data_IF_596895136476
#
_entry.id   IF_596895136476
#
_cell.length_a   1.000
_cell.length_b   1.000
_cell.length_c   1.000
_cell.angle_alpha   90.00
_cell.angle_beta   90.00
_cell.angle_gamma   90.00
#
_symmetry.space_group_name_H-M   'P 1'
#
loop_
_entity.id
_entity.type
_entity.pdbx_description
1 polymer ?
#
# COMPACT_ATOMS: atom_id res chain seq x y z
N UNK A 1 11.70 -25.01 -2.10
CA UNK A 1 10.78 -24.74 -2.73
C UNK A 1 10.88 -24.76 -3.89
N UNK A 2 9.80 -25.90 -4.75
CA UNK A 2 10.48 -26.76 -5.78
C UNK A 2 10.73 -25.58 -7.18
N UNK A 3 12.11 -25.49 -7.77
CA UNK A 3 12.03 -24.51 -8.72
C UNK A 3 11.40 -25.48 -10.08
N UNK A 4 10.19 -25.34 -10.10
CA UNK A 4 9.53 -26.17 -11.34
C UNK A 4 10.19 -25.43 -12.44
N UNK A 5 10.52 -25.95 -13.58
CA UNK A 5 10.48 -25.63 -14.56
C UNK A 5 8.77 -24.72 -15.14
N UNK A 6 8.53 -23.99 -14.88
CA UNK A 6 7.56 -23.18 -15.24
C UNK A 6 7.72 -22.56 -16.45
N UNK A 7 7.43 -23.22 -17.67
CA UNK A 7 7.45 -23.03 -18.87
C UNK A 7 6.73 -21.50 -18.94
N UNK A 8 6.59 -20.80 -19.41
CA UNK A 8 5.38 -19.11 -20.06
C UNK A 8 4.58 -20.13 -20.36
N UNK A 9 3.23 -19.62 -19.99
CA UNK A 9 1.87 -20.08 -20.48
C UNK A 9 1.92 -19.29 -21.65
N UNK A 10 0.65 -19.88 -22.83
CA UNK A 10 0.34 -19.15 -24.18
C UNK A 10 1.45 -19.14 -25.02
N UNK A 11 0.89 -18.34 -26.53
CA UNK A 11 1.38 -18.29 -27.47
C UNK A 11 3.19 -17.54 -27.74
N UNK A 12 4.22 -18.15 -28.28
CA UNK A 12 5.49 -17.62 -28.32
C UNK A 12 5.53 -16.56 -29.68
N UNK A 13 5.06 -14.91 -28.73
CA UNK A 13 4.90 -13.91 -29.56
C UNK A 13 6.19 -13.80 -30.69
N UNK A 14 7.27 -14.79 -30.23
CA UNK A 14 8.33 -14.17 -31.31
C UNK A 14 8.35 -15.02 -32.63
N UNK A 15 7.36 -16.17 -32.57
CA UNK A 15 6.67 -16.46 -33.80
C UNK A 15 5.83 -15.88 -34.24
N UNK A 16 5.25 -15.13 -33.67
CA UNK A 16 3.55 -14.20 -33.90
C UNK A 16 2.60 -15.29 -33.92
N UNK A 17 1.51 -14.47 -33.98
CA UNK A 17 0.14 -14.78 -33.75
C UNK A 17 -0.56 -13.92 -34.92
N UNK A 18 -1.64 -14.89 -35.56
CA UNK A 18 -2.55 -14.13 -36.67
C UNK A 18 -3.16 -12.82 -35.91
N UNK A 19 -3.12 -11.72 -37.00
CA UNK A 19 -3.83 -10.51 -36.01
C UNK A 19 -5.14 -10.81 -36.00
N UNK A 20 -5.90 -11.70 -36.77
CA UNK A 20 -7.87 -12.04 -36.39
C UNK A 20 -7.65 -12.12 -34.86
N UNK A 21 -6.37 -13.12 -34.43
CA UNK A 21 -6.92 -13.54 -33.26
C UNK A 21 -6.33 -12.90 -31.41
N UNK A 22 -6.24 -11.01 -32.15
CA UNK A 22 -6.39 -10.20 -31.45
C UNK A 22 -7.26 -9.22 -31.82
N UNK A 23 -9.16 -9.46 -30.78
CA UNK A 23 -9.84 -8.01 -31.81
C UNK A 23 -9.19 -6.90 -30.79
N UNK A 24 -10.16 -5.70 -31.17
CA UNK A 24 -9.77 -4.14 -30.65
C UNK A 24 -10.70 -4.91 -29.32
N UNK A 25 -10.12 -3.89 -28.22
CA UNK A 25 -10.37 -4.23 -27.22
C UNK A 25 -9.96 -5.67 -26.46
N UNK A 26 -9.41 -6.43 -26.93
CA UNK A 26 -8.93 -7.54 -26.59
C UNK A 26 -7.32 -7.69 -25.90
N UNK A 27 -7.27 -8.57 -25.22
CA UNK A 27 -5.83 -8.64 -23.71
C UNK A 27 -5.58 -9.79 -24.54
N UNK A 28 -4.24 -10.41 -24.65
CA UNK A 28 -3.92 -11.93 -25.15
C UNK A 28 -2.37 -11.81 -24.38
N UNK A 29 -2.45 -13.08 -22.85
CA UNK A 29 -0.93 -13.36 -22.64
C UNK A 29 -0.43 -14.37 -23.45
N UNK A 30 0.91 -14.42 -23.42
CA UNK A 30 1.70 -14.86 -24.10
C UNK A 30 3.26 -15.10 -23.56
N UNK A 31 4.73 -14.63 -24.38
CA UNK A 31 5.55 -15.32 -24.12
C UNK A 31 6.90 -14.72 -24.71
N UNK A 32 7.72 -14.06 -24.54
CA UNK A 32 9.04 -13.81 -25.36
C UNK A 32 10.16 -14.39 -24.60
N UNK A 33 10.32 -15.54 -25.13
CA UNK A 33 11.44 -16.23 -24.35
C UNK A 33 10.93 -16.50 -23.06
N UNK A 34 11.58 -16.61 -21.68
CA UNK A 34 10.95 -16.26 -20.42
C UNK A 34 10.31 -15.31 -20.08
N UNK A 35 10.04 -14.51 -21.00
CA UNK A 35 9.52 -13.38 -20.11
C UNK A 35 7.77 -13.50 -20.39
N UNK A 36 6.78 -13.47 -19.65
CA UNK A 36 5.65 -13.49 -19.76
C UNK A 36 5.25 -12.05 -20.44
N UNK A 37 4.44 -11.79 -21.42
CA UNK A 37 4.09 -10.46 -22.47
C UNK A 37 2.03 -11.03 -22.43
N UNK A 38 1.85 -9.52 -21.90
CA UNK A 38 0.61 -9.05 -22.40
C UNK A 38 0.27 -8.76 -24.08
N UNK A 39 0.14 -8.85 -24.82
CA UNK A 39 -0.24 -8.16 -26.26
C UNK A 39 -1.85 -7.76 -25.79
N UNK A 40 -2.01 -5.91 -26.21
CA UNK A 40 -3.29 -5.82 -26.37
C UNK A 40 -3.94 -4.78 -27.45
N UNK A 41 -5.11 -5.02 -28.54
CA UNK A 41 -5.13 -4.00 -29.18
C UNK A 41 -5.55 -2.67 -28.76
N UNK A 42 -5.70 -1.50 -29.12
CA UNK A 42 -6.90 -0.79 -28.20
C UNK A 42 -6.51 0.79 -29.35
N UNK A 43 -7.99 1.02 -29.91
CA UNK A 43 -7.78 2.44 -30.84
C UNK A 43 -6.85 1.72 -31.97
N UNK A 44 -7.45 1.03 -32.54
CA UNK A 44 -6.45 0.30 -33.70
C UNK A 44 -4.87 0.54 -33.22
N UNK A 45 -4.40 0.76 -32.18
CA UNK A 45 -2.88 0.09 -31.79
C UNK A 45 -2.96 -0.66 -31.12
N UNK A 46 -1.22 -1.02 -31.07
CA UNK A 46 -0.97 -2.38 -30.79
C UNK A 46 -0.11 -2.54 -29.65
N UNK A 47 0.09 -2.78 -28.37
CA UNK A 47 0.74 -2.42 -27.24
C UNK A 47 1.42 -4.28 -26.71
N UNK A 48 2.55 -4.14 -26.17
CA UNK A 48 3.50 -5.02 -25.65
C UNK A 48 3.95 -4.62 -24.00
N UNK A 49 3.08 -5.29 -23.25
CA UNK A 49 3.71 -5.11 -22.25
C UNK A 49 3.74 -6.28 -20.81
N UNK A 50 4.51 -5.97 -19.73
CA UNK A 50 4.80 -7.34 -18.58
C UNK A 50 3.20 -8.08 -18.79
N UNK A 51 3.00 -9.16 -18.76
CA UNK A 51 1.64 -9.78 -18.35
C UNK A 51 1.37 -9.52 -16.96
N UNK A 52 1.98 -9.13 -16.21
CA UNK A 52 2.04 -9.06 -14.47
C UNK A 52 2.12 -7.95 -14.14
N UNK A 53 1.04 -7.44 -13.42
CA UNK A 53 1.11 -6.22 -12.45
C UNK A 53 2.39 -6.24 -11.54
N UNK A 54 3.49 -4.89 -11.46
CA UNK A 54 4.24 -4.63 -10.58
C UNK A 54 3.91 -4.30 -8.83
N UNK A 55 2.72 -4.58 -9.06
CA UNK A 55 2.50 -4.63 -6.96
C UNK A 55 2.28 -6.12 -6.44
N UNK A 56 1.21 -6.83 -7.01
CA UNK A 56 1.44 -8.46 -6.71
C UNK A 56 1.27 -9.24 -7.71
N UNK A 57 1.81 -9.00 -8.99
CA UNK A 57 1.93 -9.72 -9.92
C UNK A 57 0.45 -10.46 -10.26
N UNK A 58 -0.84 -9.75 -10.17
CA UNK A 58 -2.26 -9.91 -10.84
C UNK A 58 -1.73 -10.06 -12.30
N UNK A 59 -2.63 -11.36 -13.12
CA UNK A 59 -2.56 -11.00 -14.35
C UNK A 59 -2.86 -10.28 -15.06
N UNK A 60 -2.83 -9.10 -15.58
CA UNK A 60 -3.04 -7.57 -16.18
C UNK A 60 -4.61 -7.84 -17.30
N UNK A 61 -3.92 -9.66 -18.06
CA UNK A 61 -5.42 -9.24 -19.18
C UNK A 61 -6.57 -10.16 -18.64
N UNK A 62 -6.61 -10.11 -17.60
CA UNK A 62 -8.29 -10.76 -16.86
C UNK A 62 -8.20 -9.24 -15.84
N UNK A 63 -7.22 -8.20 -16.47
CA UNK A 63 -7.89 -6.89 -16.03
C UNK A 63 -8.69 -5.68 -16.95
N UNK A 64 -8.71 -4.91 -17.29
CA UNK A 64 -9.86 -4.09 -17.51
C UNK A 64 -8.91 -3.08 -18.55
N UNK A 65 -9.25 -2.68 -19.89
CA UNK A 65 -8.66 -2.12 -20.74
C UNK A 65 -9.47 -0.33 -20.55
N UNK A 66 -8.93 0.35 -20.31
CA UNK A 66 -9.01 1.58 -20.24
C UNK A 66 -8.83 3.24 -21.17
N UNK A 67 -8.91 3.03 -22.30
CA UNK A 67 -8.23 4.09 -23.11
C UNK A 67 -6.73 3.66 -23.05
N UNK A 68 -6.02 3.94 -23.54
CA UNK A 68 -4.56 3.35 -23.52
C UNK A 68 -4.03 3.33 -21.98
N UNK A 69 -5.10 2.96 -21.09
CA UNK A 69 -3.82 2.26 -20.21
C UNK A 69 -4.71 0.79 -19.80
N UNK A 70 -3.95 -0.30 -19.13
CA UNK A 70 -4.96 -1.44 -18.03
C UNK A 70 -4.64 -0.85 -16.86
N UNK A 71 -5.60 -1.83 -16.35
CA UNK A 71 -6.15 -1.76 -15.05
C UNK A 71 -6.19 -2.94 -14.57
N UNK A 72 -4.99 -3.09 -13.79
CA UNK A 72 -5.04 -4.17 -12.84
C UNK A 72 -6.16 -5.04 -12.14
N UNK A 73 -6.59 -6.61 -12.13
CA UNK A 73 -7.93 -7.19 -11.77
C UNK A 73 -8.17 -7.23 -9.79
N UNK A 74 -6.70 -6.79 -9.34
CA UNK A 74 -6.70 -7.33 -8.12
C UNK A 74 -6.73 -5.39 -7.39
N UNK A 75 -5.88 -4.97 -7.19
CA UNK A 75 -5.81 -3.62 -6.42
C UNK A 75 -6.35 -2.61 -7.45
N UNK A 76 -6.42 -2.83 -9.15
CA UNK A 76 -6.52 -1.44 -9.57
C UNK A 76 -5.85 -0.41 -10.19
N UNK A 77 -4.48 -0.89 -9.79
CA UNK A 77 -3.19 -0.78 -10.46
C UNK A 77 -3.23 0.16 -11.70
N UNK A 78 -2.91 0.85 -12.37
CA UNK A 78 -3.12 1.40 -14.06
C UNK A 78 -1.95 1.92 -14.27
N UNK A 79 -1.42 1.33 -15.34
CA UNK A 79 -0.50 1.04 -16.72
C UNK A 79 -0.79 1.75 -17.55
N UNK A 80 0.06 2.54 -18.28
CA UNK A 80 -0.20 3.33 -19.66
C UNK A 80 1.28 2.10 -20.12
N UNK A 81 0.11 1.61 -21.49
CA UNK A 81 0.19 0.66 -22.68
C UNK A 81 1.46 1.51 -23.41
N UNK A 82 1.32 2.76 -23.38
CA UNK A 82 2.22 3.37 -24.26
C UNK A 82 3.88 3.44 -23.80
N UNK A 83 3.66 3.35 -22.66
CA UNK A 83 5.15 3.62 -21.88
C UNK A 83 5.24 2.71 -20.88
N UNK A 84 4.15 2.13 -20.54
CA UNK A 84 4.63 0.77 -19.36
C UNK A 84 4.38 1.91 -18.12
N UNK A 85 4.18 3.48 -17.81
CA UNK A 85 4.20 3.81 -16.59
C UNK A 85 2.72 3.55 -15.55
N UNK A 86 3.55 3.30 -14.43
CA UNK A 86 2.57 3.27 -13.63
C UNK A 86 1.74 4.66 -13.17
N UNK A 87 0.40 4.99 -13.39
CA UNK A 87 -0.43 6.00 -13.94
C UNK A 87 -1.43 6.46 -12.53
N UNK A 88 -1.50 5.27 -12.14
CA UNK A 88 -2.21 4.66 -10.54
C UNK A 88 -1.43 3.71 -9.31
N UNK A 89 -1.56 4.52 -8.59
CA UNK A 89 -1.13 3.45 -7.15
C UNK A 89 -2.75 2.09 -7.54
N UNK A 90 -1.76 1.24 -6.84
CA UNK A 90 -0.97 0.64 -5.65
C UNK A 90 0.43 0.30 -6.77
N UNK A 91 0.58 -0.04 -7.71
CA UNK A 91 2.30 -0.15 -8.58
C UNK A 91 2.89 1.01 -8.32
N UNK A 92 4.24 1.29 -8.32
CA UNK A 92 5.19 2.17 -8.07
C UNK A 92 6.12 1.96 -8.90
N UNK A 93 6.48 0.92 -10.05
CA UNK A 93 6.86 0.33 -10.94
C UNK A 93 6.74 0.11 -12.26
N UNK A 94 6.92 0.99 -13.14
CA UNK A 94 6.46 0.47 -14.59
C UNK A 94 6.64 -1.10 -14.81
N UNK A 95 5.90 -1.35 -15.98
CA UNK A 95 5.65 -2.27 -16.66
C UNK A 95 7.09 -1.95 -17.87
N UNK A 96 7.42 -3.24 -17.95
CA UNK A 96 8.37 -3.67 -19.56
C UNK A 96 7.56 -3.43 -20.70
N UNK A 97 7.89 -2.84 -21.64
CA UNK A 97 7.40 -2.25 -23.22
C UNK A 97 8.42 -3.35 -24.04
N UNK A 98 8.02 -4.07 -24.98
CA UNK A 98 8.36 -4.42 -26.11
C UNK A 98 7.96 -3.96 -27.61
N UNK A 99 8.55 -4.13 -28.43
CA UNK A 99 8.74 -3.42 -29.68
C UNK A 99 7.66 -4.38 -30.76
N UNK A 100 6.78 -4.05 -30.92
CA UNK A 100 5.11 -4.42 -31.87
C UNK A 100 5.15 -4.40 -32.88
N UNK A 101 5.23 -5.45 -34.09
CA UNK A 101 5.24 -5.14 -35.68
C UNK A 101 3.79 -5.98 -36.06
N UNK A 102 2.78 -5.46 -36.99
CA UNK A 102 1.72 -6.09 -37.69
C UNK A 102 2.63 -6.34 -39.06
N UNK A 103 2.42 -7.23 -39.39
CA UNK A 103 2.95 -7.86 -40.76
C UNK A 103 2.03 -8.53 -41.50
N UNK A 104 1.69 -8.90 -42.72
CA UNK A 104 1.14 -9.49 -43.76
C UNK A 104 -0.19 -10.18 -42.86
N UNK A 105 -0.97 -9.15 -41.61
CA UNK A 105 -1.64 -10.17 -41.17
C UNK A 105 -1.71 -11.17 -39.99
N UNK A 106 -0.18 -10.71 -39.59
CA UNK A 106 0.87 -11.41 -38.23
C UNK A 106 1.09 -10.60 -37.67
N UNK A 107 1.06 -10.64 -36.34
CA UNK A 107 1.52 -9.99 -35.12
C UNK A 107 2.77 -10.75 -34.42
N UNK A 108 3.97 -9.80 -34.70
CA UNK A 108 5.03 -10.20 -34.09
C UNK A 108 5.57 -9.36 -32.94
N UNK A 109 6.34 -9.99 -31.71
CA UNK A 109 7.05 -8.81 -30.84
C UNK A 109 8.52 -9.81 -31.11
N UNK A 110 9.03 -8.49 -30.90
CA UNK A 110 10.85 -8.49 -31.16
C UNK A 110 11.26 -7.77 -29.93
N UNK A 111 12.25 -6.88 -29.93
CA UNK A 111 12.91 -6.94 -28.34
C UNK A 111 12.29 -5.96 -27.48
N UNK A 112 13.00 -5.46 -26.19
CA UNK A 112 12.32 -5.08 -25.23
C UNK A 112 12.46 -3.06 -25.44
N UNK A 113 11.54 -2.92 -25.69
CA UNK A 113 12.09 -1.17 -25.55
C UNK A 113 12.69 -0.72 -24.50
N UNK A 114 13.81 0.38 -24.28
CA UNK A 114 14.42 0.95 -23.75
C UNK A 114 13.19 1.76 -22.42
N UNK A 115 13.91 1.76 -21.27
CA UNK A 115 12.71 2.11 -20.32
C UNK A 115 12.50 3.48 -20.43
N UNK A 116 11.56 3.95 -20.85
CA UNK A 116 10.78 5.28 -20.95
C UNK A 116 11.49 6.32 -20.14
N UNK A 117 12.42 7.01 -20.78
CA UNK A 117 12.60 8.24 -20.19
C UNK A 117 11.79 9.84 -20.66
N UNK A 118 10.87 9.84 -19.76
CA UNK A 118 10.29 11.33 -20.11
C UNK A 118 11.00 12.90 -20.64
N UNK A 119 11.18 12.93 -21.79
CA UNK A 119 11.85 14.17 -22.18
C UNK A 119 12.01 15.57 -20.80
N UNK A 120 12.08 14.98 -19.95
CA UNK A 120 12.71 16.65 -19.38
C UNK A 120 14.09 16.45 -19.46
N UNK A 121 14.42 17.97 -19.28
CA UNK A 121 15.59 18.34 -18.79
C UNK A 121 16.12 18.11 -17.36
N UNK A 122 17.29 17.47 -17.74
CA UNK A 122 17.57 17.12 -16.24
C UNK A 122 17.42 18.61 -15.17
N UNK A 123 16.75 18.16 -14.35
CA UNK A 123 16.56 19.38 -13.48
C UNK A 123 17.87 19.50 -12.61
N UNK A 124 18.26 21.00 -12.61
CA UNK A 124 19.59 21.20 -11.93
C UNK A 124 19.61 20.36 -10.49
N UNK A 125 20.70 19.78 -9.80
CA UNK A 125 20.75 19.49 -8.52
C UNK A 125 20.11 20.23 -7.77
N UNK A 126 20.25 19.74 -6.50
CA UNK A 126 19.29 20.55 -5.19
C UNK A 126 19.55 19.77 -4.46
N UNK A 127 19.04 20.08 -2.77
CA UNK A 127 18.81 19.03 -1.90
C UNK A 127 17.32 18.89 -1.77
N UNK A 128 16.80 17.84 -1.98
CA UNK A 128 15.19 17.51 -1.56
C UNK A 128 15.19 17.10 -0.41
N UNK A 129 14.40 17.34 0.67
CA UNK A 129 14.07 16.58 2.02
C UNK A 129 12.59 16.03 1.88
N UNK A 130 12.51 14.26 2.17
CA UNK A 130 10.93 13.83 2.65
C UNK A 130 10.74 13.53 3.70
N UNK A 131 10.06 14.00 4.32
CA UNK A 131 9.41 14.02 6.08
C UNK A 131 8.20 13.14 5.80
N UNK A 132 8.92 11.75 6.02
CA UNK A 132 7.79 10.55 6.63
C UNK A 132 8.09 9.48 4.98
N UNK A 133 8.08 8.32 6.07
CA UNK A 133 8.95 6.76 5.43
C UNK A 133 7.63 6.09 4.90
N UNK A 134 6.60 6.50 4.77
CA UNK A 134 5.62 5.82 4.12
C UNK A 134 5.31 5.90 2.45
N UNK A 135 3.55 5.55 2.31
CA UNK A 135 3.53 5.20 0.61
C UNK A 135 4.18 6.79 0.18
N UNK A 136 3.53 7.94 0.35
CA UNK A 136 3.67 9.30 -0.43
C UNK A 136 4.77 9.43 -0.57
N UNK A 137 6.12 9.20 0.73
CA UNK A 137 7.15 9.40 0.41
C UNK A 137 8.04 8.52 -0.24
N UNK A 138 7.98 7.27 -0.11
CA UNK A 138 8.85 6.44 -0.88
C UNK A 138 8.17 6.79 -2.55
N UNK A 139 6.94 6.65 -2.78
CA UNK A 139 5.99 7.17 -4.24
C UNK A 139 7.22 8.60 -4.61
N UNK A 140 7.44 9.72 -3.73
CA UNK A 140 7.81 10.29 -4.12
C UNK A 140 9.44 10.25 -4.57
N UNK A 141 10.07 9.61 -3.61
CA UNK A 141 11.79 9.02 -3.95
C UNK A 141 11.89 8.58 -5.44
N UNK A 142 11.14 7.60 -5.38
CA UNK A 142 11.03 6.45 -6.73
C UNK A 142 10.79 7.31 -7.80
N UNK A 143 9.52 8.18 -7.78
CA UNK A 143 9.29 9.31 -9.36
C UNK A 143 10.68 10.27 -9.53
N UNK A 144 11.20 10.90 -8.42
CA UNK A 144 11.97 11.54 -8.57
C UNK A 144 13.46 11.02 -9.48
N UNK A 145 13.97 9.81 -8.91
CA UNK A 145 15.23 8.81 -9.33
C UNK A 145 14.53 8.84 -10.81
N UNK A 146 13.56 8.03 -10.99
CA UNK A 146 12.96 7.53 -11.98
C UNK A 146 12.42 8.82 -13.06
N UNK A 147 12.59 9.90 -12.82
CA UNK A 147 12.69 11.26 -13.89
C UNK A 147 13.84 11.66 -14.13
N UNK A 148 14.85 11.13 -13.32
CA UNK A 148 16.10 11.63 -13.58
C UNK A 148 16.68 13.21 -12.97
N UNK A 149 16.35 12.89 -11.47
CA UNK A 149 16.92 13.91 -10.62
C UNK A 149 18.01 13.38 -10.22
N UNK A 150 18.66 14.08 -9.92
CA UNK A 150 20.66 14.00 -9.89
C UNK A 150 20.85 14.92 -8.84
N UNK A 151 20.44 15.40 -7.93
CA UNK A 151 20.46 15.80 -6.93
C UNK A 151 20.18 15.31 -5.42
N UNK A 152 20.73 15.73 -4.54
CA UNK A 152 20.68 14.61 -3.22
C UNK A 152 18.95 14.58 -2.84
N UNK A 153 18.68 13.50 -2.40
CA UNK A 153 17.25 13.11 -1.59
C UNK A 153 17.86 12.68 0.15
N UNK A 154 17.04 13.11 0.51
CA UNK A 154 16.86 12.51 1.99
C UNK A 154 15.67 12.27 2.71
N UNK A 155 15.45 11.06 3.10
CA UNK A 155 13.84 10.82 3.49
C UNK A 155 14.12 10.54 4.84
N UNK A 156 13.77 11.26 6.02
CA UNK A 156 13.69 11.24 7.31
C UNK A 156 12.57 10.52 8.15
N UNK A 157 12.51 9.51 8.27
CA UNK A 157 11.48 8.82 9.15
C UNK A 157 11.86 8.50 10.53
N UNK A 158 10.54 8.57 11.35
CA UNK A 158 10.75 8.32 13.23
C UNK A 158 10.35 6.91 12.98
N UNK A 159 9.56 6.32 11.99
CA UNK A 159 9.85 4.34 11.88
C UNK A 159 11.18 3.80 12.13
N UNK A 160 10.64 2.45 12.60
CA UNK A 160 12.14 1.85 12.42
C UNK A 160 12.47 0.71 11.68
N UNK A 161 11.59 0.87 10.61
CA UNK A 161 11.86 -0.12 9.20
C UNK A 161 11.86 0.90 8.23
N UNK A 162 12.50 0.73 6.91
CA UNK A 162 12.05 0.86 5.57
C UNK A 162 10.82 1.28 5.05
N UNK A 163 10.20 1.72 4.06
CA UNK A 163 9.33 1.95 3.76
C UNK A 163 8.48 0.91 3.31
N UNK A 164 7.38 0.62 3.91
CA UNK A 164 7.05 -0.92 3.73
C UNK A 164 4.90 -0.72 3.48
N UNK A 165 4.59 -2.09 2.66
CA UNK A 165 3.58 -1.85 2.01
C UNK A 165 2.29 -2.18 3.63
N UNK A 166 1.95 -1.38 3.68
CA UNK A 166 1.25 -1.09 4.92
C UNK A 166 -0.22 -1.57 5.06
N UNK A 167 -0.64 -2.14 3.66
CA UNK A 167 -2.04 -2.72 3.53
C UNK A 167 -1.70 -4.69 4.09
N UNK A 168 -0.67 -4.90 3.70
CA UNK A 168 -0.10 -6.18 4.02
C UNK A 168 -0.40 -6.69 5.42
N UNK A 169 -0.06 -5.17 6.57
CA UNK A 169 0.28 -5.69 7.58
C UNK A 169 -1.28 -5.76 8.46
N UNK A 170 -2.18 -5.59 7.96
CA UNK A 170 -3.78 -6.06 8.20
C UNK A 170 -4.12 -7.27 7.31
N UNK A 171 -3.88 -7.90 6.78
CA UNK A 171 -3.84 -9.06 5.66
C UNK A 171 -2.72 -10.31 6.02
N UNK A 172 -2.26 -10.32 4.78
CA UNK A 172 -1.89 -11.62 4.53
C UNK A 172 -0.56 -11.92 5.95
N UNK A 173 -0.09 -10.88 6.32
CA UNK A 173 1.65 -10.70 7.14
C UNK A 173 0.48 -10.55 8.36
N UNK A 174 -0.41 -10.45 8.60
CA UNK A 174 -0.78 -10.60 9.79
C UNK A 174 -1.34 -11.57 9.82
N UNK A 175 -1.79 -12.46 8.81
CA UNK A 175 -2.66 -13.63 9.02
C UNK A 175 -1.40 -14.99 9.26
N UNK A 176 -0.64 -14.43 8.77
CA UNK A 176 0.66 -15.46 8.90
C UNK A 176 0.63 -16.37 6.85
N UNK A 177 0.05 -15.65 6.06
CA UNK A 177 0.20 -16.87 4.68
C UNK A 177 1.38 -16.19 4.02
N UNK A 178 1.57 -14.45 4.52
CA UNK A 178 2.68 -14.09 3.97
C UNK A 178 4.11 -14.02 4.73
N UNK A 179 5.68 -14.41 3.97
CA UNK A 179 6.86 -13.92 4.70
C UNK A 179 6.67 -12.04 5.31
N UNK A 180 7.64 -11.78 6.00
CA UNK A 180 7.98 -10.54 6.33
C UNK A 180 9.04 -10.08 5.47
N UNK A 181 9.71 -11.03 4.54
CA UNK A 181 10.89 -10.18 3.53
C UNK A 181 9.66 -9.86 2.15
N UNK A 182 8.55 -9.59 2.20
CA UNK A 182 7.71 -9.28 1.12
C UNK A 182 7.00 -8.40 1.71
N UNK A 183 6.99 -7.39 3.19
CA UNK A 183 6.05 -6.46 3.39
C UNK A 183 7.33 -5.37 2.78
N UNK A 184 8.18 -5.16 2.84
CA UNK A 184 8.99 -4.17 2.25
C UNK A 184 8.89 -3.54 1.32
N UNK A 185 8.91 -2.18 0.46
CA UNK A 185 8.21 -1.88 -0.51
C UNK A 185 9.94 -1.77 -1.30
N UNK A 186 10.97 -1.92 -0.85
CA UNK A 186 12.34 -2.24 -1.42
C UNK A 186 13.34 -2.90 -0.30
N UNK A 187 14.26 -3.28 -1.15
CA UNK A 187 15.25 -3.99 -0.29
C UNK A 187 16.44 -2.67 -0.11
N UNK A 188 16.88 -2.85 1.26
CA UNK A 188 18.28 -1.75 1.70
C UNK A 188 19.15 -1.46 0.54
N UNK A 189 19.07 -2.14 -0.51
CA UNK A 189 19.67 -2.31 -1.37
C UNK A 189 19.77 -1.32 -2.38
N UNK A 190 18.81 -1.26 -2.50
CA UNK A 190 17.82 -0.06 -3.54
C UNK A 190 17.86 1.02 -2.96
N UNK A 191 18.15 1.57 -2.45
CA UNK A 191 18.03 2.87 -1.29
C UNK A 191 19.45 3.24 -1.79
N UNK A 192 20.68 2.96 -1.49
CA UNK A 192 21.81 2.81 -1.79
C UNK A 192 21.87 3.32 -3.37
N UNK A 193 21.81 2.08 -4.28
CA UNK A 193 22.06 2.33 -5.37
C UNK A 193 21.49 3.46 -6.38
N UNK A 194 20.24 3.95 -5.55
CA UNK A 194 19.80 4.98 -5.82
C UNK A 194 20.10 6.04 -5.58
N UNK A 195 20.89 6.22 -4.37
CA UNK A 195 21.37 7.49 -3.82
C UNK A 195 20.45 8.06 -2.96
N UNK A 196 19.80 6.95 -2.18
CA UNK A 196 18.75 7.64 -1.27
C UNK A 196 19.46 7.85 -0.15
N UNK A 197 19.25 8.93 0.41
CA UNK A 197 19.88 8.84 2.14
C UNK A 197 18.55 8.98 3.27
N UNK A 198 18.68 7.57 3.81
CA UNK A 198 17.24 6.94 4.02
C UNK A 198 17.18 6.83 5.85
N UNK A 199 17.13 8.06 6.39
CA UNK A 199 17.38 8.32 7.78
C UNK A 199 15.94 7.81 8.76
N UNK A 200 15.90 6.27 9.11
CA UNK A 200 14.99 5.69 10.30
C UNK A 200 15.26 6.37 11.73
N UNK A 201 14.32 5.89 12.26
CA UNK A 201 14.22 6.59 13.80
C UNK A 201 14.69 8.24 13.95
N UNK A 202 14.05 9.14 12.62
CA UNK A 202 14.83 10.72 12.67
C UNK A 202 13.35 10.87 12.73
N UNK A 203 13.06 11.96 13.69
CA UNK A 203 11.77 12.30 14.15
C UNK A 203 12.01 14.04 14.19
N UNK A 204 11.56 14.52 13.12
CA UNK A 204 11.42 15.59 12.57
C UNK A 204 10.88 16.81 13.64
N UNK A 205 11.16 17.75 14.67
CA UNK A 205 10.45 18.41 15.68
C UNK A 205 9.54 19.76 14.86
N UNK A 206 10.47 20.59 13.90
CA UNK A 206 10.18 21.69 13.61
C UNK A 206 10.60 21.59 11.78
N UNK A 207 10.48 22.70 11.47
CA UNK A 207 10.33 23.10 10.24
C UNK A 207 10.81 24.94 9.99
N UNK A 208 11.72 25.46 9.57
CA UNK A 208 11.91 26.77 9.77
C UNK A 208 12.06 27.17 8.26
N UNK A 209 10.68 27.76 7.86
CA UNK A 209 10.67 28.23 6.32
C UNK A 209 11.40 28.66 5.84
N UNK A 210 11.77 30.09 6.21
CA UNK A 210 12.58 31.30 6.40
C UNK A 210 14.21 30.55 6.15
N UNK A 211 14.61 30.15 6.83
CA UNK A 211 15.67 29.24 6.79
C UNK A 211 15.94 28.63 6.29
N UNK A 212 14.73 27.79 5.85
CA UNK A 212 15.28 26.69 4.82
C UNK A 212 15.67 25.08 5.28
N UNK A 213 15.78 25.52 7.22
CA UNK A 213 16.00 24.14 7.74
C UNK A 213 14.62 23.29 8.65
N UNK A 214 15.14 21.79 8.71
CA UNK A 214 14.33 21.28 9.36
C UNK A 214 15.50 21.25 11.14
N UNK A 215 14.49 20.96 12.27
CA UNK A 215 15.37 20.14 13.26
C UNK A 215 14.97 19.18 13.54
N UNK A 216 15.49 18.28 13.59
CA UNK A 216 15.52 17.10 14.47
C UNK A 216 15.75 16.44 15.89
N UNK A 217 15.12 15.64 16.27
CA UNK A 217 14.60 15.12 18.10
C UNK A 217 15.98 15.39 18.94
N UNK A 218 16.91 15.18 18.10
CA UNK A 218 18.16 15.40 18.69
C UNK A 218 19.08 16.55 18.84
N UNK A 219 18.08 18.04 18.03
CA UNK A 219 18.57 19.32 17.90
C UNK A 219 19.24 18.85 16.67
N UNK A 220 19.81 18.51 16.02
CA UNK A 220 20.27 18.57 14.75
C UNK A 220 19.64 19.19 13.90
N UNK A 221 20.35 19.73 13.19
CA UNK A 221 19.53 20.47 11.68
C UNK A 221 20.04 20.00 10.17
N UNK A 222 18.93 20.13 9.48
CA UNK A 222 19.29 19.32 8.02
C UNK A 222 18.16 20.69 7.09
N UNK A 223 18.88 21.52 6.35
CA UNK A 223 19.11 22.10 5.34
C UNK A 223 18.42 21.33 4.00
N UNK A 224 17.41 22.06 3.55
CA UNK A 224 16.74 21.79 2.14
C UNK A 224 16.75 23.07 1.32
N UNK A 225 16.55 22.89 -0.19
CA UNK A 225 15.85 22.96 -1.19
C UNK A 225 14.20 23.37 -1.57
N UNK A 226 14.30 21.93 -1.42
CA UNK A 226 12.55 21.78 -1.19
C UNK A 226 12.23 20.48 -0.82
N UNK A 227 11.18 20.92 0.71
CA UNK A 227 10.64 19.57 1.44
C UNK A 227 9.46 19.29 0.73
N UNK A 228 9.48 17.69 1.00
CA UNK A 228 8.17 17.08 0.89
C UNK A 228 7.86 17.08 2.38
N UNK A 229 6.71 17.35 2.91
CA UNK A 229 6.06 16.86 4.22
C UNK A 229 5.06 15.59 3.66
N UNK A 230 5.40 14.69 4.04
CA UNK A 230 4.73 13.19 3.39
C UNK A 230 4.28 12.43 5.28
N UNK A 231 4.14 13.32 6.22
CA UNK A 231 3.81 13.28 7.81
C UNK A 231 2.73 11.78 7.89
N UNK A 232 1.66 11.65 7.12
CA UNK A 232 0.84 10.70 6.91
C UNK A 232 -0.19 11.08 8.29
N UNK A 233 -0.58 9.89 8.83
CA UNK A 233 -1.54 9.40 10.08
C UNK A 233 -1.09 8.92 10.92
N UNK A 234 -2.10 9.07 12.17
CA UNK A 234 -2.04 8.13 13.26
C UNK A 234 -2.90 7.77 13.55
N UNK A 235 -2.97 6.51 14.07
CA UNK A 235 -4.31 5.51 14.33
C UNK A 235 -4.94 6.51 15.88
N UNK A 236 -6.45 6.97 15.91
CA UNK A 236 -7.02 6.98 16.91
C UNK A 236 -6.84 6.37 17.69
N UNK A 237 -6.35 6.92 19.07
CA UNK A 237 -6.36 5.79 20.80
C UNK A 237 -7.71 6.53 21.20
N UNK A 238 -8.32 5.44 21.91
CA UNK A 238 -9.60 5.54 22.78
C UNK A 238 -8.98 6.09 24.17
N UNK A 239 -9.91 6.79 24.74
CA UNK A 239 -9.72 7.52 26.19
C UNK A 239 -10.69 6.79 26.81
N UNK A 240 -10.13 5.43 27.17
CA UNK A 240 -11.22 4.25 28.20
C UNK A 240 -9.94 4.26 28.99
N UNK A 241 -10.65 3.74 29.96
CA UNK A 241 -9.54 2.87 31.26
C UNK A 241 -9.10 1.79 30.36
N UNK A 242 -7.75 1.42 30.27
CA UNK A 242 -6.67 0.48 29.90
C UNK A 242 -6.84 0.30 28.56
N UNK A 243 -7.03 1.44 27.95
CA UNK A 243 -6.51 1.45 26.33
C UNK A 243 -4.38 1.50 26.44
N UNK A 244 -4.38 1.61 27.50
CA UNK A 244 -2.44 1.64 27.45
C UNK A 244 -2.26 0.76 27.79
N UNK A 245 -3.05 -0.93 27.95
CA UNK A 245 -2.35 -2.24 28.78
C UNK A 245 -1.53 -2.63 27.22
N UNK A 246 -0.63 -3.37 27.60
CA UNK A 246 -0.17 -4.39 26.86
C UNK A 246 -0.23 -4.88 26.16
N UNK A 247 -1.35 -5.66 26.30
CA UNK A 247 -1.89 -6.45 25.50
C UNK A 247 -3.23 -5.57 24.32
N UNK A 248 -2.89 -4.29 24.36
CA UNK A 248 -3.82 -3.18 23.88
C UNK A 248 -3.14 -2.69 22.66
N UNK A 249 -3.78 -3.04 21.26
CA UNK A 249 -2.62 -2.58 20.19
C UNK A 249 -3.22 -1.98 19.31
N UNK A 250 -3.07 -0.62 18.44
CA UNK A 250 -3.12 -0.06 17.69
C UNK A 250 -2.65 -0.57 16.22
N UNK A 251 -2.83 -0.31 14.91
CA UNK A 251 -2.00 -1.35 13.71
C UNK A 251 -1.79 -0.27 12.81
N UNK A 252 -0.86 -0.02 12.67
CA UNK A 252 -0.12 1.35 11.63
C UNK A 252 1.34 1.11 11.29
N UNK A 253 1.91 0.84 11.84
CA UNK A 253 3.77 0.24 11.64
C UNK A 253 4.01 -1.45 11.32
N UNK A 254 5.06 -1.38 11.13
CA UNK A 254 5.62 -3.01 11.00
C UNK A 254 5.75 -3.41 12.60
N UNK A 255 6.10 -2.13 13.17
CA UNK A 255 6.77 -2.90 14.43
C UNK A 255 4.76 -3.48 15.44
N UNK A 256 4.13 -2.72 15.08
CA UNK A 256 2.49 -2.66 15.48
C UNK A 256 2.15 -4.24 15.36
N UNK A 257 2.19 -4.49 14.12
CA UNK A 257 2.08 -5.59 13.36
C UNK A 257 2.54 -6.85 13.98
N UNK A 258 4.06 -6.76 14.21
CA UNK A 258 4.99 -7.54 15.00
C UNK A 258 4.47 -7.76 16.26
N UNK A 259 3.85 -6.89 17.08
CA UNK A 259 3.53 -6.92 18.64
C UNK A 259 2.53 -7.60 18.83
N UNK A 260 1.49 -7.29 17.48
CA UNK A 260 -0.16 -8.20 17.50
C UNK A 260 0.31 -9.61 17.23
N UNK A 261 1.26 -9.83 16.23
CA UNK A 261 1.79 -11.82 16.06
C UNK A 261 2.16 -12.09 17.52
N UNK A 262 3.19 -11.41 18.09
CA UNK A 262 3.57 -11.99 19.13
C UNK A 262 2.55 -12.02 19.92
N UNK A 263 1.43 -11.34 20.27
CA UNK A 263 0.92 -11.71 21.60
C UNK A 263 -0.07 -12.81 20.75
N UNK A 264 -0.67 -12.47 19.28
CA UNK A 264 -1.62 -13.42 18.37
C UNK A 264 -0.89 -15.09 18.62
N UNK A 265 0.26 -15.76 19.47
CA UNK A 265 1.24 -16.91 19.35
C UNK A 265 0.35 -17.71 20.46
N UNK A 266 0.06 -16.86 21.54
CA UNK A 266 -0.54 -17.57 23.06
C UNK A 266 -2.34 -16.70 22.89
N UNK A 267 -2.82 -16.54 22.40
CA UNK A 267 -3.49 -15.96 22.35
C UNK A 267 -5.09 -17.10 21.84
N UNK A 268 -6.24 -17.16 22.47
CA UNK A 268 -7.23 -17.55 22.41
C UNK A 268 -8.63 -17.10 21.96
N UNK A 269 -8.22 -15.63 22.63
CA UNK A 269 -9.68 -14.71 22.45
C UNK A 269 -9.01 -13.23 22.01
N UNK A 270 -9.39 -12.91 20.84
CA UNK A 270 -8.83 -11.26 20.31
C UNK A 270 -10.44 -10.30 20.26
N UNK A 271 -10.38 -9.59 21.06
CA UNK A 271 -11.28 -8.47 20.78
C UNK A 271 -10.56 -7.06 19.78
N UNK A 272 -11.88 -6.69 18.63
CA UNK A 272 -11.16 -5.64 17.87
C UNK A 272 -12.18 -4.64 18.04
N UNK A 273 -11.76 -3.48 18.27
CA UNK A 273 -12.51 -2.44 18.39
C UNK A 273 -12.65 -1.65 17.44
N UNK A 274 -13.85 -1.44 16.55
CA UNK A 274 -14.12 -0.67 15.31
C UNK A 274 -14.43 -2.07 14.37
N UNK A 275 -15.44 -1.10 13.45
CA UNK A 275 -16.15 -2.14 12.69
C UNK A 275 -15.63 -1.02 10.56
N UNK A 276 -14.44 -0.78 10.78
CA UNK A 276 -14.45 -0.50 9.74
C UNK A 276 -12.94 -1.03 9.15
N UNK A 277 -12.32 -0.85 7.72
CA UNK A 277 -11.32 -1.60 7.35
C UNK A 277 -10.23 -2.23 8.10
N UNK A 278 -9.99 -1.56 8.48
CA UNK A 278 -8.56 -1.93 9.39
C UNK A 278 -9.30 -3.50 10.61
N UNK A 279 -9.78 -2.37 11.31
CA UNK A 279 -10.76 -3.64 12.15
C UNK A 279 -11.38 -4.93 11.45
N UNK A 280 -12.51 -4.88 10.78
CA UNK A 280 -12.31 -6.31 9.97
C UNK A 280 -11.57 -6.76 8.84
N UNK A 281 -10.29 -6.30 8.59
CA UNK A 281 -9.35 -6.78 8.26
C UNK A 281 -8.02 -7.76 9.35
N UNK A 282 -7.92 -7.20 10.62
CA UNK A 282 -7.61 -7.51 11.56
C UNK A 282 -8.21 -8.55 12.31
N UNK A 283 -9.88 -8.56 12.15
CA UNK A 283 -10.53 -9.95 12.54
C UNK A 283 -10.36 -11.07 11.84
N UNK A 284 -10.48 -10.83 10.16
CA UNK A 284 -10.22 -11.86 9.63
C UNK A 284 -8.82 -12.52 9.30
N UNK A 285 -7.72 -11.67 9.51
CA UNK A 285 -6.03 -12.20 9.56
C UNK A 285 -6.19 -12.96 10.99
N UNK A 286 -6.49 -12.55 12.64
CA UNK A 286 -6.96 -13.09 13.52
C UNK A 286 -7.44 -14.52 13.39
N UNK A 287 -8.45 -14.16 12.86
CA UNK A 287 -9.47 -15.67 12.44
C UNK A 287 -8.67 -16.52 12.16
N UNK A 288 -7.89 -16.29 10.88
CA UNK A 288 -6.98 -17.10 9.83
C UNK A 288 -6.12 -18.44 11.00
N UNK A 289 -5.01 -17.31 12.43
CA UNK A 289 -4.51 -17.85 12.79
C UNK A 289 -5.47 -18.86 14.35
N UNK A 290 -6.32 -19.25 14.16
CA UNK A 290 -7.68 -20.02 14.62
C UNK A 290 -7.92 -18.94 16.05
N UNK A 291 -7.72 -18.01 16.19
CA UNK A 291 -8.63 -17.07 17.59
C UNK A 291 -10.00 -16.91 17.43
N UNK A 292 -10.17 -17.22 18.79
CA UNK A 292 -11.70 -16.61 18.45
C UNK A 292 -11.91 -14.94 18.65
N UNK A 293 -12.57 -14.54 17.60
CA UNK A 293 -12.63 -13.06 17.07
C UNK A 293 -14.04 -12.40 17.82
N UNK A 294 -14.33 -11.11 18.66
CA UNK A 294 -15.23 -10.36 18.90
C UNK A 294 -15.22 -8.88 18.20
N UNK A 295 -15.76 -8.30 17.09
CA UNK A 295 -15.88 -7.56 16.87
C UNK A 295 -16.77 -6.38 17.25
N UNK A 296 -16.41 -5.03 18.37
CA UNK A 296 -17.48 -4.40 18.78
C UNK A 296 -17.04 -3.33 18.39
N UNK A 297 -18.28 -2.37 17.66
CA UNK A 297 -18.45 -1.30 17.24
C UNK A 297 -19.68 -0.67 17.57
N UNK A 298 -19.82 0.62 17.39
CA UNK A 298 -21.25 1.74 17.35
C UNK A 298 -22.06 1.49 15.87
N UNK A 299 -21.46 1.04 15.38
CA UNK A 299 -22.23 0.91 14.30
C UNK A 299 -23.10 -0.18 14.26
N UNK A 300 -24.19 0.26 13.35
CA UNK A 300 -25.82 -1.23 12.99
C UNK A 300 -24.96 -2.38 12.54
N UNK A 301 -23.99 -1.74 11.38
CA UNK A 301 -22.98 -2.24 10.69
C UNK A 301 -21.64 -2.50 9.98
N UNK A 302 -21.28 -3.41 9.59
CA UNK A 302 -19.56 -3.00 9.35
C UNK A 302 -19.83 -2.16 8.03
N UNK A 303 -18.78 -0.78 8.28
CA UNK A 303 -18.76 -0.16 6.26
C UNK A 303 -19.86 0.31 6.64
N UNK A 304 -20.73 0.58 7.20
CA UNK A 304 -22.28 1.12 6.36
C UNK A 304 -22.13 2.46 6.01
N UNK A 305 -21.57 3.45 6.79
CA UNK A 305 -21.26 4.78 6.26
C UNK A 305 -20.30 4.52 4.98
N UNK A 306 -19.66 3.97 4.41
CA UNK A 306 -18.60 3.68 3.15
C UNK A 306 -19.39 3.26 2.37
N UNK A 307 -19.87 2.12 2.53
CA UNK A 307 -20.77 1.32 1.11
C UNK A 307 -22.09 1.02 1.29
N UNK A 308 -22.90 1.56 2.42
CA UNK A 308 -24.55 1.60 2.73
C UNK A 308 -24.98 0.00 3.49
N UNK A 309 -26.16 0.05 3.86
CA UNK A 309 -26.70 -1.08 4.20
C UNK A 309 -26.50 -2.70 3.64
N UNK A 310 -26.95 -2.58 2.62
CA UNK A 310 -27.20 -3.92 1.81
C UNK A 310 -25.45 -4.35 1.49
N UNK A 311 -24.42 -3.85 1.55
CA UNK A 311 -23.11 -4.23 1.46
C UNK A 311 -22.54 -4.16 2.80
N UNK A 312 -22.78 -3.18 3.70
CA UNK A 312 -22.65 -3.49 5.23
C UNK A 312 -23.44 -5.13 5.75
N UNK A 313 -24.11 -5.13 5.86
CA UNK A 313 -25.24 -6.61 5.84
C UNK A 313 -24.22 -7.94 5.41
N UNK A 314 -24.05 -7.81 4.19
CA UNK A 314 -23.33 -8.80 3.46
C UNK A 314 -21.71 -9.17 4.09
N UNK A 315 -20.77 -8.04 4.15
CA UNK A 315 -19.80 -7.97 5.11
C UNK A 315 -19.84 -8.46 6.52
N UNK A 316 -21.06 -8.31 7.01
CA UNK A 316 -21.20 -8.84 8.42
C UNK A 316 -21.63 -10.50 8.35
N UNK A 317 -22.34 -11.08 6.97
CA UNK A 317 -22.59 -12.03 7.29
C UNK A 317 -20.97 -12.65 6.56
N UNK A 318 -20.31 -12.64 6.19
CA UNK A 318 -19.55 -12.86 5.14
C UNK A 318 -18.54 -13.10 6.81
N UNK A 319 -18.69 -12.06 7.52
CA UNK A 319 -17.34 -12.41 8.63
C UNK A 319 -17.92 -13.49 9.81
N UNK A 320 -19.49 -13.18 9.69
CA UNK A 320 -20.27 -14.44 11.03
C UNK A 320 -19.61 -16.05 10.26
N UNK A 321 -19.89 -15.85 9.13
CA UNK A 321 -19.63 -17.46 8.47
C UNK A 321 -18.37 -17.92 8.84
N UNK A 322 -17.25 -16.87 8.91
CA UNK A 322 -16.11 -17.04 9.14
C UNK A 322 -15.55 -17.24 10.46
N UNK A 323 -16.69 -17.62 11.08
CA UNK A 323 -16.59 -17.41 12.68
C UNK A 323 -16.24 -16.08 13.73
N UNK A 324 -16.43 -15.06 12.79
CA UNK A 324 -16.55 -13.89 14.04
C UNK A 324 -17.78 -13.45 14.47
N UNK A 325 -17.81 -12.78 16.09
CA UNK A 325 -18.75 -12.70 16.82
C UNK A 325 -18.79 -11.21 16.42
N UNK A 326 -19.97 -10.18 16.47
CA UNK A 326 -19.94 -8.95 16.31
C UNK A 326 -21.26 -8.50 17.59
N UNK A 327 -20.26 -7.68 18.14
CA UNK A 327 -21.24 -6.60 19.46
C UNK A 327 -21.54 -5.53 18.66
N UNK A 328 -22.55 -5.02 17.68
CA UNK A 328 -22.72 -3.85 16.87
C UNK A 328 -23.69 -3.12 18.24
N UNK A 329 -23.76 -2.10 17.71
CA UNK A 329 -24.82 -0.86 18.35
C UNK A 329 -24.25 -0.78 20.06
N UNK A 330 -22.64 -1.29 20.03
CA UNK A 330 -22.11 -1.07 21.59
C UNK A 330 -20.76 -0.53 21.40
N UNK A 331 -20.42 -0.26 22.77
CA UNK A 331 -19.05 0.02 22.63
C UNK A 331 -18.22 -0.21 23.68
N UNK A 332 -17.20 -0.52 24.15
CA UNK A 332 -16.30 -0.87 24.74
C UNK A 332 -15.69 1.04 26.18
N UNK A 333 -15.92 -0.08 27.54
CA UNK A 333 -16.23 1.32 28.39
C UNK A 333 -14.87 1.04 29.14
N UNK A 334 -14.39 -0.21 28.99
CA UNK A 334 -13.00 -0.16 29.84
C UNK A 334 -12.35 -1.50 29.61
N UNK A 335 -11.10 -1.68 29.76
CA UNK A 335 -10.24 -2.68 29.32
C UNK A 335 -9.42 -3.10 30.91
N UNK A 336 -10.02 -4.13 31.27
CA UNK A 336 -9.17 -4.70 32.59
C UNK A 336 -8.41 -6.04 32.71
N UNK A 337 -7.20 -6.11 32.93
CA UNK A 337 -6.64 -6.88 32.76
C UNK A 337 -7.46 -7.69 31.83
N UNK A 338 -7.73 -9.26 31.74
CA UNK A 338 -8.15 -10.07 30.01
C UNK A 338 -9.75 -9.76 30.35
N UNK A 339 -10.09 -8.25 30.57
CA UNK A 339 -11.85 -8.43 30.04
C UNK A 339 -11.80 -7.36 29.85
N UNK A 340 -13.07 -6.93 28.40
CA UNK A 340 -13.22 -5.92 28.33
C UNK A 340 -14.89 -5.55 28.44
N UNK A 341 -15.11 -4.71 29.33
CA UNK A 341 -16.61 -4.27 29.74
C UNK A 341 -16.91 -3.11 28.46
N UNK A 342 -18.36 -3.89 28.11
CA UNK A 342 -19.26 -3.04 27.23
C UNK A 342 -20.12 -2.04 27.81
N UNK A 343 -20.32 -1.07 27.31
CA UNK A 343 -21.39 -0.16 27.70
C UNK A 343 -22.73 -0.68 28.01
N UNK A 344 -23.08 -1.69 27.17
CA UNK A 344 -24.54 -2.56 27.66
C UNK A 344 -24.56 -3.01 29.04
N UNK A 345 -23.21 -3.26 29.09
CA UNK A 345 -23.26 -4.04 30.35
C UNK A 345 -22.30 -5.60 30.44
N UNK A 346 -22.40 -5.66 29.25
CA UNK A 346 -21.63 -7.25 29.17
C UNK A 346 -20.43 -7.17 29.03
N UNK A 347 -19.57 -8.44 29.08
CA UNK A 347 -18.12 -8.12 29.51
C UNK A 347 -17.95 -9.40 28.53
N UNK A 348 -16.48 -9.46 27.61
CA UNK A 348 -15.68 -10.53 27.10
C UNK A 348 -14.43 -10.49 27.28
N UNK A 349 -13.81 -11.66 28.10
CA UNK A 349 -12.70 -12.20 28.06
C UNK A 349 -11.81 -12.11 26.85
N UNK A 350 -10.51 -11.67 27.25
CA UNK A 350 -9.80 -11.55 26.01
C UNK A 350 -8.31 -11.56 26.37
N UNK A 351 -7.43 -11.93 25.42
CA UNK A 351 -6.04 -11.99 25.26
C UNK A 351 -5.33 -10.88 24.76
N UNK A 352 -5.98 -10.58 23.35
CA UNK A 352 -5.68 -9.70 22.63
C UNK A 352 -6.42 -8.56 22.21
N UNK A 353 -6.16 -7.23 22.28
CA UNK A 353 -7.09 -6.63 21.97
C UNK A 353 -6.55 -5.62 20.48
N UNK A 354 -7.37 -5.11 19.61
CA UNK A 354 -6.96 -4.36 18.39
C UNK A 354 -7.76 -3.25 18.18
N UNK A 355 -7.54 -2.03 18.38
CA UNK A 355 -8.25 -0.75 18.00
C UNK A 355 -7.96 -0.19 16.49
N UNK A 356 -9.16 -0.46 15.94
CA UNK A 356 -9.87 -0.28 14.48
C UNK A 356 -10.06 1.00 14.38
N UNK A 357 -9.97 2.06 15.44
CA UNK A 357 -11.43 2.91 15.35
C UNK A 357 -11.31 4.32 14.12
N UNK A 358 -9.97 4.28 13.46
CA UNK A 358 -9.88 5.13 12.07
C UNK A 358 -8.44 5.76 13.09
N UNK A 359 -8.38 6.59 11.79
CA UNK A 359 -6.56 7.98 11.81
C UNK A 359 -7.11 9.23 11.90
N UNK A 360 -5.69 10.13 12.15
CA UNK A 360 -6.01 11.27 12.03
C UNK A 360 -4.93 11.77 11.59
N UNK A 361 -4.47 12.82 10.72
CA UNK A 361 -3.49 13.77 9.87
C UNK A 361 -2.50 13.77 11.06
N UNK A 362 -1.78 13.73 11.18
CA UNK A 362 0.03 14.07 11.04
C UNK A 362 0.23 15.76 11.02
N UNK A 363 -0.42 16.88 11.84
CA UNK A 363 -0.55 18.16 10.99
C UNK A 363 0.29 18.95 11.70
N UNK A 364 1.13 18.43 12.92
CA UNK A 364 1.18 19.39 14.15
C UNK A 364 2.57 20.33 13.42
N UNK A 365 3.21 19.34 12.77
CA UNK A 365 4.55 20.09 12.23
C UNK A 365 4.17 20.71 10.92
N UNK A 366 3.24 20.97 10.15
CA UNK A 366 2.92 21.40 9.42
C UNK A 366 2.09 22.81 9.98
N UNK A 367 1.30 22.71 10.32
CA UNK A 367 0.65 23.79 11.74
C UNK A 367 1.78 24.88 12.35
N UNK A 368 2.94 23.82 13.08
CA UNK A 368 3.96 24.67 13.65
C UNK A 368 4.48 25.55 12.26
N UNK A 369 4.66 24.69 11.29
CA UNK A 369 5.48 25.68 10.08
C UNK A 369 4.77 26.72 9.66
N UNK A 370 3.36 27.08 9.82
CA UNK A 370 2.48 28.20 9.48
C UNK A 370 1.92 27.88 8.50
N UNK A 371 1.57 26.75 8.08
CA UNK A 371 0.63 26.07 6.81
C UNK A 371 -0.82 26.24 7.15
N UNK A 372 -1.60 26.25 6.38
CA UNK A 372 -2.93 26.84 6.46
C UNK A 372 -3.52 25.32 6.01
N UNK A 373 -4.39 25.38 7.91
CA UNK A 373 -4.72 23.44 7.69
C UNK A 373 -6.44 23.80 7.53
N UNK A 374 -7.18 22.42 6.99
CA UNK A 374 -8.49 22.32 7.05
C UNK A 374 -8.40 20.94 6.97
N UNK A 375 -8.87 20.01 7.88
CA UNK A 375 -8.82 18.55 7.93
C UNK A 375 -7.45 18.20 7.29
N UNK A 376 -6.85 18.81 6.64
CA UNK A 376 -5.67 18.66 5.80
C UNK A 376 -4.09 19.90 5.82
N UNK A 377 -3.24 19.80 5.05
CA UNK A 377 -2.34 20.97 4.75
C UNK A 377 -3.13 21.30 3.71
N UNK A 378 -3.86 22.50 3.58
CA UNK A 378 -4.17 23.18 2.19
C UNK A 378 -3.21 23.49 1.24
N UNK A 379 -3.03 22.84 0.24
CA UNK A 379 -2.70 22.61 -1.34
C UNK A 379 -3.50 22.95 -2.18
N UNK A 380 -2.23 23.54 -3.75
CA UNK A 380 -2.76 24.07 -4.72
C UNK A 380 -2.58 23.19 -5.69
N UNK A 381 -3.24 23.38 -6.93
CA UNK A 381 -2.69 21.79 -8.08
C UNK A 381 -1.32 21.72 -8.59
N UNK A 382 -0.47 22.74 -8.04
CA UNK A 382 1.14 22.62 -8.22
C UNK A 382 1.89 22.25 -7.48
#
# INVERSE_FOLDING_TARGET
>A
MASGDNKPSGPDFIKGIPAADLAEGAMLTGHVGDDEVMLARQGGKLFAVSAHCTHYHGPLAEGLLVGETVRCPWHHARFSLQTGEAVAAPALSPLTCWQIEERDGTIVVKGKKGPFAPKTAASAGGRIVIVGGGAAGFAAVEILRRRGFNGSITMLSNDTAAPVDRPNLSKDYLAGSAPEDWVPLRGDDWYAENKINLNLKTEVTAVDVKSKELVLGDGSKIKFDKLLLATGAEPVKLDIPGADQKHVHTLRSLNDCRAIIAQAKDAKRAVVIGASFIGLESAAALRARGIEVHVVAPEKRPLERVFGPQLGDFIRTLHEEHGVKFHLEDSVSAIDGKRVTLKSGGALDVDLVVIGVGVRPRLALAEKAGLAIDKGVIVNKY
#
